data_IF_537892078895
#
_entry.id   IF_537892078895
#
_cell.length_a   1.000
_cell.length_b   1.000
_cell.length_c   1.000
_cell.angle_alpha   90.00
_cell.angle_beta   90.00
_cell.angle_gamma   90.00
#
_symmetry.space_group_name_H-M   'P 1'
#
loop_
_entity.id
_entity.type
_entity.pdbx_description
1 polymer ?
#
# COMPACT_ATOMS: atom_id res chain seq x y z
N UNK A 1 1.79 1.26 -19.23
CA UNK A 1 2.11 1.58 -20.09
C UNK A 1 2.86 2.75 -20.86
N UNK A 2 2.03 3.76 -20.25
CA UNK A 2 2.13 5.19 -20.82
C UNK A 2 3.99 5.43 -20.54
N UNK A 3 4.76 4.81 -19.52
CA UNK A 3 6.23 4.99 -19.10
C UNK A 3 7.14 4.06 -20.46
N UNK A 4 6.49 3.23 -21.13
CA UNK A 4 7.70 2.40 -21.95
C UNK A 4 6.86 2.96 -23.28
N UNK A 5 5.89 3.34 -22.97
CA UNK A 5 5.04 4.28 -24.66
C UNK A 5 6.25 5.25 -24.67
N UNK A 6 5.93 6.11 -24.18
CA UNK A 6 6.86 7.50 -23.96
C UNK A 6 8.79 7.45 -24.18
N UNK A 7 9.06 6.31 -23.53
CA UNK A 7 10.48 5.68 -23.02
C UNK A 7 11.00 5.14 -25.35
N UNK A 8 9.81 4.40 -25.86
CA UNK A 8 10.23 3.83 -27.39
C UNK A 8 9.85 4.90 -28.38
N UNK A 9 8.57 6.02 -28.07
CA UNK A 9 8.57 7.20 -28.88
C UNK A 9 10.20 7.98 -29.14
N UNK A 10 10.72 8.52 -27.69
CA UNK A 10 11.54 8.68 -27.75
C UNK A 10 13.26 8.49 -28.38
N UNK A 11 12.89 6.65 -28.66
CA UNK A 11 14.16 6.39 -29.47
C UNK A 11 13.50 6.02 -30.97
N UNK A 12 12.37 6.73 -31.17
CA UNK A 12 12.07 6.23 -32.72
C UNK A 12 11.68 4.93 -32.77
N UNK A 13 11.12 4.28 -31.78
CA UNK A 13 10.63 2.58 -31.68
C UNK A 13 9.02 2.75 -31.84
N UNK A 14 8.80 2.05 -33.38
CA UNK A 14 7.32 1.82 -33.45
C UNK A 14 6.61 0.74 -33.62
N UNK A 15 7.26 -0.34 -33.59
CA UNK A 15 7.08 -1.42 -33.22
C UNK A 15 6.39 -1.83 -31.72
N UNK A 16 5.12 -2.41 -31.94
CA UNK A 16 4.26 -3.08 -30.78
C UNK A 16 4.74 -3.90 -30.02
N UNK A 17 4.87 -3.70 -28.65
CA UNK A 17 5.71 -4.64 -28.13
C UNK A 17 6.05 -6.22 -28.13
N UNK A 18 4.45 -6.86 -28.22
CA UNK A 18 4.20 -7.99 -28.35
C UNK A 18 4.75 -8.29 -29.67
N UNK A 19 5.38 -7.60 -30.70
CA UNK A 19 5.60 -8.20 -31.91
C UNK A 19 7.19 -8.13 -32.26
N UNK A 20 7.60 -8.41 -30.64
CA UNK A 20 9.33 -8.37 -30.97
C UNK A 20 9.32 -10.15 -30.57
N UNK A 21 10.17 -10.54 -31.14
CA UNK A 21 10.91 -11.73 -31.15
C UNK A 21 11.62 -11.66 -29.42
N UNK A 22 11.40 -13.02 -28.54
CA UNK A 22 12.18 -12.79 -27.37
C UNK A 22 13.27 -12.42 -26.94
N UNK A 23 14.41 -12.54 -27.75
CA UNK A 23 16.02 -12.27 -27.79
C UNK A 23 15.87 -10.71 -27.56
N UNK A 24 15.16 -10.28 -28.46
CA UNK A 24 15.27 -8.79 -28.90
C UNK A 24 14.14 -7.74 -28.09
N UNK A 25 13.17 -8.33 -27.67
CA UNK A 25 12.38 -8.00 -26.59
C UNK A 25 13.77 -7.74 -25.10
N UNK A 26 14.23 -8.74 -24.53
CA UNK A 26 14.92 -8.73 -23.67
C UNK A 26 16.20 -7.94 -23.84
N UNK A 27 16.85 -7.71 -24.34
CA UNK A 27 17.64 -6.53 -25.14
C UNK A 27 17.19 -5.17 -25.01
N UNK A 28 15.76 -5.14 -25.26
CA UNK A 28 14.93 -3.61 -25.00
C UNK A 28 14.47 -3.33 -24.16
N UNK A 29 14.22 -4.25 -22.89
CA UNK A 29 13.65 -4.36 -22.08
C UNK A 29 15.09 -3.75 -21.11
N UNK A 30 15.97 -4.68 -21.19
CA UNK A 30 17.17 -4.41 -20.65
C UNK A 30 17.69 -2.90 -20.72
N UNK A 31 18.04 -2.49 -21.99
CA UNK A 31 18.08 -0.96 -22.22
C UNK A 31 17.04 0.07 -21.52
N UNK A 32 15.82 -0.69 -21.82
CA UNK A 32 14.72 0.53 -21.14
C UNK A 32 14.83 0.16 -19.59
N UNK A 33 14.90 -0.50 -18.54
CA UNK A 33 14.99 -0.50 -17.41
C UNK A 33 16.22 0.23 -16.86
N UNK A 34 17.68 -0.07 -17.97
CA UNK A 34 18.80 0.73 -17.24
C UNK A 34 18.29 2.61 -17.67
N UNK A 35 17.54 2.28 -18.23
CA UNK A 35 17.52 4.01 -18.90
C UNK A 35 16.65 5.29 -18.44
N UNK A 36 15.21 4.24 -17.94
CA UNK A 36 14.02 4.82 -17.77
C UNK A 36 14.30 6.05 -16.55
N UNK A 37 13.31 7.23 -16.71
CA UNK A 37 13.87 8.20 -15.72
C UNK A 37 12.15 8.44 -15.51
N UNK A 38 11.98 9.75 -14.65
CA UNK A 38 10.93 10.33 -14.07
C UNK A 38 11.03 11.66 -15.71
N UNK A 39 9.70 12.29 -15.80
CA UNK A 39 10.13 13.54 -16.34
C UNK A 39 11.34 14.74 -15.84
N UNK A 40 11.70 14.80 -14.63
CA UNK A 40 12.45 15.71 -14.02
C UNK A 40 13.92 15.35 -14.01
N UNK A 41 14.12 13.84 -14.77
CA UNK A 41 15.66 13.44 -14.63
C UNK A 41 15.77 12.66 -13.28
N UNK A 42 15.17 12.57 -12.65
CA UNK A 42 14.91 11.82 -11.55
C UNK A 42 14.76 10.16 -11.76
N UNK A 43 15.56 9.35 -10.89
CA UNK A 43 15.11 7.78 -10.89
C UNK A 43 13.92 7.65 -10.03
N UNK A 44 13.60 6.75 -10.71
CA UNK A 44 12.35 6.04 -10.23
C UNK A 44 12.51 5.19 -8.81
N UNK A 45 11.47 4.83 -8.30
CA UNK A 45 11.77 4.00 -6.47
C UNK A 45 11.98 2.96 -7.27
N UNK A 46 13.02 1.93 -6.45
CA UNK A 46 13.01 0.52 -6.62
C UNK A 46 11.53 -0.52 -7.33
N UNK A 47 10.33 0.03 -5.86
CA UNK A 47 9.48 0.00 -6.05
C UNK A 47 8.67 -0.04 -7.42
N UNK A 48 8.95 1.20 -8.08
CA UNK A 48 8.22 1.88 -9.19
C UNK A 48 8.46 0.75 -10.72
N UNK A 49 10.20 0.71 -10.48
CA UNK A 49 10.41 -0.16 -11.48
C UNK A 49 9.95 -1.32 -11.90
N UNK A 50 9.68 -2.40 -10.72
CA UNK A 50 9.12 -3.53 -10.47
C UNK A 50 7.00 -3.35 -11.02
N UNK A 51 6.64 -2.56 -10.55
CA UNK A 51 5.44 -2.18 -10.87
C UNK A 51 5.28 -2.19 -11.99
N UNK A 52 6.22 -1.31 -13.05
CA UNK A 52 6.91 -1.23 -14.57
C UNK A 52 6.20 -2.61 -15.05
N UNK A 53 7.51 -3.22 -14.81
CA UNK A 53 8.12 -4.98 -15.44
C UNK A 53 6.09 -5.50 -15.12
N UNK A 54 5.57 -5.77 -13.50
CA UNK A 54 3.95 -6.20 -13.95
C UNK A 54 3.89 -5.93 -14.38
N UNK A 55 3.05 -4.23 -14.60
CA UNK A 55 2.43 -3.36 -16.03
C UNK A 55 2.77 -4.14 -17.31
N UNK A 56 4.09 -4.36 -17.57
CA UNK A 56 4.06 -5.45 -18.84
C UNK A 56 4.09 -6.32 -19.09
N UNK A 57 4.77 -7.24 -18.33
CA UNK A 57 4.13 -8.55 -18.54
C UNK A 57 2.64 -9.09 -18.46
N UNK A 58 1.95 -8.01 -17.70
CA UNK A 58 0.34 -8.41 -17.97
C UNK A 58 -0.14 -8.06 -19.18
N UNK A 59 0.36 -7.15 -19.40
CA UNK A 59 0.17 -6.21 -20.57
C UNK A 59 0.10 -7.77 -21.78
N UNK A 60 1.52 -8.34 -22.06
CA UNK A 60 2.04 -9.05 -22.92
C UNK A 60 1.31 -10.25 -22.53
N UNK A 61 0.60 -10.72 -21.11
CA UNK A 61 -0.35 -11.72 -21.01
C UNK A 61 -1.70 -11.48 -21.46
N UNK A 62 -2.08 -10.20 -21.60
CA UNK A 62 -3.14 -10.13 -22.57
C UNK A 62 -3.14 -9.91 -23.98
N UNK A 63 -1.95 -10.14 -24.47
CA UNK A 63 -1.66 -10.18 -25.23
C UNK A 63 -1.13 -11.80 -26.02
N UNK A 64 -0.85 -12.33 -25.54
CA UNK A 64 -1.05 -14.22 -25.61
C UNK A 64 0.04 -13.64 -26.30
N UNK A 65 1.43 -13.39 -25.97
CA UNK A 65 2.94 -12.92 -26.31
C UNK A 65 3.40 -14.27 -26.23
N UNK A 66 2.67 -15.82 -25.14
CA UNK A 66 3.31 -16.73 -24.97
C UNK A 66 4.39 -16.96 -23.77
N UNK A 67 5.54 -16.02 -23.56
CA UNK A 67 5.92 -16.21 -22.00
C UNK A 67 6.03 -14.82 -21.28
N UNK A 68 6.32 -15.01 -20.11
CA UNK A 68 6.34 -14.21 -19.29
C UNK A 68 7.73 -13.42 -18.62
N UNK A 69 7.46 -12.12 -18.84
CA UNK A 69 8.62 -11.75 -19.12
C UNK A 69 9.79 -11.59 -17.20
N UNK A 70 8.59 -11.91 -16.45
CA UNK A 70 8.77 -12.12 -15.02
C UNK A 70 10.03 -13.66 -14.62
N UNK A 71 9.11 -14.31 -15.29
CA UNK A 71 9.39 -15.83 -14.80
C UNK A 71 9.97 -16.68 -15.77
N UNK A 72 10.29 -16.12 -17.13
CA UNK A 72 10.63 -17.23 -17.99
C UNK A 72 12.42 -16.64 -18.07
N UNK A 73 13.41 -17.68 -18.32
CA UNK A 73 14.20 -17.88 -18.36
C UNK A 73 15.23 -17.00 -19.43
N UNK A 74 13.89 -17.00 -20.61
CA UNK A 74 14.24 -16.40 -21.76
C UNK A 74 14.95 -14.73 -21.65
N UNK A 75 14.20 -14.29 -20.57
CA UNK A 75 14.25 -12.42 -19.95
C UNK A 75 15.36 -12.22 -18.69
N UNK A 76 16.04 -13.51 -18.92
CA UNK A 76 17.47 -13.45 -17.94
C UNK A 76 18.03 -11.98 -18.24
N UNK A 77 19.06 -11.29 -19.25
CA UNK A 77 19.70 -9.76 -19.21
C UNK A 77 18.55 -9.05 -18.48
N UNK A 78 17.67 -8.53 -19.03
CA UNK A 78 16.07 -7.56 -18.55
C UNK A 78 16.12 -7.74 -17.43
N UNK A 79 15.58 -8.62 -16.89
CA UNK A 79 15.63 -9.00 -14.69
C UNK A 79 17.43 -8.54 -14.21
N UNK A 80 18.12 -9.52 -14.64
CA UNK A 80 19.53 -8.85 -14.35
C UNK A 80 19.72 -7.38 -14.17
N UNK A 81 19.43 -6.55 -15.40
CA UNK A 81 19.35 -5.20 -15.42
C UNK A 81 18.68 -4.18 -14.16
N UNK A 82 17.33 -4.89 -14.22
CA UNK A 82 16.23 -4.29 -13.62
C UNK A 82 17.15 -4.72 -11.85
N UNK A 83 17.35 -5.69 -11.75
CA UNK A 83 17.55 -6.05 -10.23
C UNK A 83 19.05 -5.09 -9.66
N UNK A 84 20.04 -5.39 -10.64
CA UNK A 84 21.34 -4.38 -10.33
C UNK A 84 20.78 -2.80 -10.23
N UNK A 85 20.04 -2.42 -11.60
CA UNK A 85 19.53 -0.86 -11.17
C UNK A 85 18.59 -0.92 -9.50
N UNK A 86 17.50 -1.29 -9.55
CA UNK A 86 16.93 -1.86 -7.96
C UNK A 86 17.88 -1.76 -6.70
N UNK A 87 19.24 -2.53 -6.55
CA UNK A 87 19.96 -2.54 -5.73
C UNK A 87 21.20 -1.55 -6.04
N UNK A 88 21.50 -1.03 -6.95
CA UNK A 88 22.16 0.05 -6.94
C UNK A 88 20.93 1.58 -6.11
N UNK A 89 19.91 1.62 -6.90
CA UNK A 89 19.20 3.02 -5.81
C UNK A 89 18.75 2.44 -4.34
N UNK A 90 18.90 1.18 -4.26
CA UNK A 90 18.96 1.08 -2.49
C UNK A 90 20.09 1.52 -1.53
N UNK A 91 20.79 1.28 -2.48
CA UNK A 91 22.70 1.61 -1.58
C UNK A 91 22.71 3.16 -1.61
N UNK A 92 21.71 3.93 -2.64
CA UNK A 92 21.59 5.15 -3.07
C UNK A 92 20.43 6.00 -1.37
N UNK A 93 20.24 4.78 -0.58
CA UNK A 93 19.20 5.19 0.16
C UNK A 93 17.81 5.68 -0.73
N UNK A 94 17.30 4.83 -1.68
CA UNK A 94 16.13 5.24 -2.22
C UNK A 94 15.15 3.67 -1.95
N UNK A 95 14.21 3.40 -1.74
CA UNK A 95 13.25 2.66 -1.51
C UNK A 95 11.96 2.62 0.02
N UNK A 96 11.74 1.85 0.44
CA UNK A 96 10.95 1.34 1.28
C UNK A 96 11.59 1.59 2.83
N UNK A 97 13.08 1.05 3.03
CA UNK A 97 13.49 1.11 4.33
C UNK A 97 13.98 2.59 5.07
N UNK A 98 14.37 3.65 4.18
CA UNK A 98 14.47 4.89 4.51
C UNK A 98 13.43 5.64 4.87
N UNK A 99 12.34 5.23 3.96
CA UNK A 99 10.94 6.32 4.05
C UNK A 99 9.89 5.70 4.38
N UNK A 100 10.08 4.65 5.31
CA UNK A 100 9.30 3.84 6.93
C UNK A 100 8.03 4.97 7.22
N UNK A 101 6.72 4.59 7.13
CA UNK A 101 6.46 5.51 7.90
C UNK A 101 6.24 5.55 9.62
N UNK A 102 6.24 6.38 10.44
CA UNK A 102 6.67 6.57 11.61
C UNK A 102 5.24 6.66 12.13
N UNK A 103 4.86 6.11 13.40
CA UNK A 103 3.53 6.09 14.20
C UNK A 103 3.94 7.44 14.69
N UNK A 104 2.77 7.96 14.99
CA UNK A 104 2.47 9.16 15.82
C UNK A 104 3.45 8.95 17.47
N UNK A 105 4.32 9.51 17.73
CA UNK A 105 4.83 9.99 18.99
C UNK A 105 3.74 10.86 19.77
N UNK A 106 3.89 10.17 21.41
CA UNK A 106 3.07 11.11 21.92
C UNK A 106 2.89 12.72 22.23
N UNK A 107 3.80 13.28 22.07
CA UNK A 107 4.10 14.53 21.85
C UNK A 107 3.47 15.12 20.67
N UNK A 108 3.48 14.62 19.76
CA UNK A 108 2.66 14.69 17.91
C UNK A 108 1.23 14.09 18.43
N UNK A 109 0.91 13.71 18.96
CA UNK A 109 -0.27 12.59 19.32
C UNK A 109 -1.42 13.93 20.34
N UNK A 110 -0.35 13.92 21.50
CA UNK A 110 -1.10 15.55 22.19
C UNK A 110 -0.91 16.91 21.27
N UNK A 111 -0.17 17.30 20.72
CA UNK A 111 -0.13 18.47 19.80
C UNK A 111 -1.80 18.49 18.93
N UNK A 112 -1.98 17.01 18.18
CA UNK A 112 -3.34 17.27 17.69
C UNK A 112 -4.63 16.91 18.12
N UNK A 113 -4.60 17.04 19.54
CA UNK A 113 -5.74 17.08 20.82
C UNK A 113 -5.69 18.90 21.12
N UNK A 114 -4.85 19.09 21.77
CA UNK A 114 -4.58 20.75 21.98
C UNK A 114 -4.64 21.53 21.04
N UNK A 115 -4.51 21.49 20.05
CA UNK A 115 -4.67 22.35 18.99
C UNK A 115 -6.22 21.88 18.01
N UNK A 116 -7.09 21.24 18.69
CA UNK A 116 -8.20 21.04 18.24
C UNK A 116 -8.75 19.80 17.02
N UNK A 117 -7.81 19.53 16.48
CA UNK A 117 -7.69 18.31 15.24
C UNK A 117 -8.14 17.54 15.41
N UNK A 118 -8.17 16.79 16.93
CA UNK A 118 -9.02 15.42 17.57
C UNK A 118 -9.49 16.35 19.01
N UNK A 119 -11.17 15.40 19.08
CA UNK A 119 -11.96 16.52 20.20
C UNK A 119 -13.34 16.09 19.37
N UNK A 120 -14.10 16.38 20.27
CA UNK A 120 -15.33 15.89 20.53
C UNK A 120 -16.19 17.51 20.05
N UNK A 121 -15.68 18.56 20.20
CA UNK A 121 -16.38 19.53 20.02
C UNK A 121 -16.42 20.24 18.68
N UNK A 122 -16.08 19.92 17.54
CA UNK A 122 -16.85 19.94 16.08
C UNK A 122 -16.89 18.38 15.61
N UNK A 123 -18.11 18.40 14.85
CA UNK A 123 -17.57 16.96 13.85
C UNK A 123 -16.54 16.83 12.77
N UNK A 124 -15.93 17.37 12.61
CA UNK A 124 -14.64 17.18 12.09
C UNK A 124 -13.58 16.85 12.98
N UNK A 125 -13.53 17.18 14.28
CA UNK A 125 -12.70 16.61 15.29
C UNK A 125 -13.54 15.41 15.86
N UNK A 126 -14.41 15.02 16.01
CA UNK A 126 -14.53 13.87 16.17
C UNK A 126 -14.49 12.79 15.40
N UNK A 127 -14.96 13.09 14.13
CA UNK A 127 -14.55 12.19 13.25
C UNK A 127 -12.82 11.93 13.07
N UNK A 128 -12.68 12.96 13.15
CA UNK A 128 -10.64 12.40 13.08
C UNK A 128 -10.10 11.78 14.17
N UNK A 129 -10.72 12.37 15.39
CA UNK A 129 -10.72 11.07 16.79
C UNK A 129 -11.00 9.61 16.53
N UNK A 130 -12.00 9.59 15.92
CA UNK A 130 -12.68 8.08 15.40
C UNK A 130 -11.94 7.38 14.15
N UNK A 131 -11.11 8.34 13.43
CA UNK A 131 -10.70 7.76 12.27
C UNK A 131 -9.30 7.20 12.89
N UNK A 132 -8.55 7.92 13.94
CA UNK A 132 -7.10 7.72 14.42
C UNK A 132 -7.36 6.21 14.89
N UNK A 133 -8.45 6.31 15.98
CA UNK A 133 -9.02 5.63 16.99
C UNK A 133 -9.18 4.44 16.50
N UNK A 134 -9.78 3.68 15.46
CA UNK A 134 -10.13 2.92 14.62
C UNK A 134 -8.63 2.35 13.84
N UNK A 135 -8.20 3.34 13.46
CA UNK A 135 -6.96 2.74 12.66
C UNK A 135 -5.60 2.41 13.07
N UNK A 136 -5.95 2.37 14.76
CA UNK A 136 -4.40 2.19 15.85
C UNK A 136 -4.67 0.97 16.60
N UNK A 137 -5.98 0.84 17.01
CA UNK A 137 -6.33 0.00 17.52
C UNK A 137 -7.12 -0.90 17.38
N UNK A 138 -7.89 -1.31 15.90
CA UNK A 138 -8.55 -2.50 15.82
C UNK A 138 -7.34 -2.36 14.15
N UNK A 139 -6.96 -1.29 14.00
CA UNK A 139 -5.75 -2.01 12.45
C UNK A 139 -7.05 -1.51 11.42
N UNK A 140 -7.86 -0.51 11.34
CA UNK A 140 -8.71 -1.13 9.66
C UNK A 140 -7.93 -0.33 8.88
N UNK A 141 -7.65 -1.02 7.63
CA UNK A 141 -6.83 -0.60 6.60
C UNK A 141 -7.54 0.53 5.16
N UNK A 142 -6.96 1.33 5.57
CA UNK A 142 -7.50 2.27 4.36
C UNK A 142 -9.24 2.80 4.38
N UNK A 143 -9.34 3.78 3.21
CA UNK A 143 -10.50 3.98 2.81
C UNK A 143 -11.90 3.75 3.50
N UNK A 144 -11.68 2.18 2.44
CA UNK A 144 -12.85 1.33 2.21
C UNK A 144 -13.24 0.82 3.43
N UNK A 145 -12.49 -0.07 4.25
CA UNK A 145 -12.59 -0.41 5.61
C UNK A 145 -13.30 0.36 6.83
N UNK A 146 -12.69 1.47 6.93
CA UNK A 146 -13.26 2.49 7.52
C UNK A 146 -14.77 3.22 7.17
N UNK A 147 -14.96 3.08 5.91
CA UNK A 147 -16.45 3.05 4.90
C UNK A 147 -17.41 2.74 5.27
N UNK A 148 -17.27 1.03 5.54
CA UNK A 148 -18.06 -0.35 6.09
C UNK A 148 -17.73 -1.06 7.45
N UNK A 149 -17.37 0.18 8.10
CA UNK A 149 -17.52 0.20 9.83
C UNK A 149 -18.71 0.46 10.33
N UNK A 150 -19.38 -0.10 10.87
CA UNK A 150 -21.14 0.20 11.38
C UNK A 150 -21.06 0.13 12.77
N UNK A 151 -21.48 0.69 13.39
CA UNK A 151 -21.53 0.62 14.93
C UNK A 151 -21.96 -0.24 15.70
N UNK A 152 -23.18 -1.82 14.20
CA UNK A 152 -23.41 -2.52 14.76
C UNK A 152 -22.77 -3.40 14.66
N UNK A 153 -21.19 -3.42 14.35
CA UNK A 153 -20.10 -4.26 14.03
C UNK A 153 -19.13 -3.95 15.00
N UNK A 154 -19.42 -3.34 16.45
CA UNK A 154 -19.17 -2.75 18.07
C UNK A 154 -19.85 -3.49 18.80
N UNK A 155 -19.37 -4.57 19.49
CA UNK A 155 -20.17 -5.05 20.99
C UNK A 155 -19.43 -4.92 22.09
N UNK A 156 -19.86 -4.49 22.73
CA UNK A 156 -19.70 -4.70 24.40
C UNK A 156 -19.81 -5.64 24.90
N UNK A 157 -18.62 -5.77 24.93
CA UNK A 157 -18.95 -7.80 25.87
C UNK A 157 -18.09 -7.33 27.27
N UNK A 158 -18.91 -7.63 28.59
CA UNK A 158 -19.18 -7.50 29.56
C UNK A 158 -18.35 -9.40 30.00
N UNK A 159 -17.46 -9.50 31.23
CA UNK A 159 -16.40 -10.69 31.12
C UNK A 159 -16.89 -10.70 32.88
N UNK A 160 -16.90 -12.06 33.44
CA UNK A 160 -17.11 -12.81 35.04
C UNK A 160 -16.63 -11.75 35.71
N UNK A 161 -15.50 -11.15 35.46
CA UNK A 161 -14.57 -10.39 36.21
C UNK A 161 -15.23 -9.24 36.79
N UNK A 162 -16.11 -8.57 35.56
CA UNK A 162 -16.60 -6.84 35.75
C UNK A 162 -15.91 -5.92 34.72
N UNK A 163 -14.86 -7.06 34.25
CA UNK A 163 -14.51 -6.08 33.35
C UNK A 163 -15.05 -5.59 32.06
N UNK A 164 -14.93 -4.67 31.08
CA UNK A 164 -16.10 -4.54 30.12
C UNK A 164 -14.77 -4.47 28.57
N UNK A 165 -15.50 -5.08 27.55
CA UNK A 165 -14.38 -5.12 26.75
C UNK A 165 -15.24 -4.64 25.05
N UNK A 166 -14.29 -4.21 24.15
CA UNK A 166 -15.44 -3.56 22.70
C UNK A 166 -14.67 -5.15 21.96
N UNK A 167 -15.48 -5.48 21.43
CA UNK A 167 -15.73 -6.94 20.48
C UNK A 167 -15.47 -5.86 18.93
N UNK A 168 -14.80 -5.68 18.16
CA UNK A 168 -15.32 -5.97 16.57
C UNK A 168 -15.57 -6.96 16.15
N UNK A 169 -16.36 -7.02 14.80
CA UNK A 169 -17.01 -7.95 13.93
C UNK A 169 -16.28 -7.93 12.97
N UNK A 170 -15.44 -8.57 12.22
CA UNK A 170 -14.87 -8.23 10.92
C UNK A 170 -15.10 -8.68 10.12
N UNK A 171 -15.94 -7.19 8.71
CA UNK A 171 -16.35 -8.51 8.12
C UNK A 171 -15.05 -8.87 7.48
N UNK A 172 -15.54 -9.89 6.37
CA UNK A 172 -14.38 -10.91 6.07
C UNK A 172 -13.50 -9.67 4.69
N UNK A 173 -12.28 -9.53 4.71
CA UNK A 173 -11.25 -8.79 3.79
C UNK A 173 -10.48 -9.62 2.75
N UNK A 174 -9.83 -9.02 1.81
CA UNK A 174 -9.11 -9.93 0.85
C UNK A 174 -8.17 -10.49 1.47
N UNK A 175 -7.21 -10.34 2.73
CA UNK A 175 -6.14 -11.17 3.03
C UNK A 175 -6.46 -12.68 3.73
N UNK A 176 -7.71 -12.17 4.10
CA UNK A 176 -8.62 -13.35 5.34
C UNK A 176 -9.60 -14.09 4.21
N UNK A 177 -9.10 -15.07 3.16
CA UNK A 177 -10.24 -15.74 2.07
C UNK A 177 -10.32 -17.11 3.62
N UNK A 178 -11.65 -16.59 4.97
CA UNK A 178 -11.89 -17.84 5.67
C UNK A 178 -12.91 -18.72 4.40
N UNK A 179 -12.64 -19.87 4.39
CA UNK A 179 -13.85 -20.47 3.80
C UNK A 179 -14.94 -21.08 4.88
N UNK A 180 -15.79 -20.60 4.19
CA UNK A 180 -17.45 -21.21 4.90
C UNK A 180 -17.64 -21.36 5.80
N UNK A 181 -16.96 -20.29 7.10
CA UNK A 181 -17.51 -19.94 8.63
C UNK A 181 -17.22 -18.40 8.44
N UNK A 182 -18.79 -17.54 8.75
CA UNK A 182 -19.12 -16.63 9.32
C UNK A 182 -18.49 -16.05 10.17
N UNK A 183 -17.80 -14.99 10.40
CA UNK A 183 -17.47 -14.22 11.85
C UNK A 183 -15.82 -14.48 12.16
N UNK A 184 -14.74 -13.96 11.87
CA UNK A 184 -13.56 -13.65 13.10
C UNK A 184 -13.79 -12.64 13.75
N UNK A 185 -14.55 -12.91 15.27
CA UNK A 185 -14.38 -12.11 16.71
C UNK A 185 -12.98 -11.67 16.25
N UNK A 186 -12.35 -10.66 16.67
CA UNK A 186 -11.12 -9.89 17.28
C UNK A 186 -11.81 -9.03 18.75
N UNK A 187 -11.59 -9.40 19.70
CA UNK A 187 -11.76 -8.62 20.89
C UNK A 187 -10.75 -7.76 21.20
N UNK A 188 -11.21 -6.17 21.12
CA UNK A 188 -9.86 -4.81 21.54
C UNK A 188 -10.37 -4.20 22.96
N UNK A 189 -9.04 -4.68 23.51
CA UNK A 189 -8.88 -3.39 24.76
C UNK A 189 -8.89 -2.12 24.03
N UNK A 190 -9.75 -1.07 23.67
CA UNK A 190 -10.38 0.38 23.42
C UNK A 190 -9.74 0.59 24.97
N UNK A 191 -8.63 0.89 25.36
CA UNK A 191 -8.08 1.95 26.05
C UNK A 191 -8.30 3.10 25.42
N UNK A 192 -9.43 3.57 26.69
CA UNK A 192 -9.81 5.45 26.68
C UNK A 192 -8.51 6.07 26.43
N UNK A 193 -8.45 6.19 25.37
CA UNK A 193 -7.90 7.94 25.05
C UNK A 193 -8.42 8.31 26.72
N UNK A 194 -7.62 9.16 27.30
CA UNK A 194 -8.29 9.72 28.44
C UNK A 194 -9.15 10.42 28.50
N UNK A 195 -10.37 10.05 28.91
CA UNK A 195 -11.72 10.25 28.92
C UNK A 195 -11.90 11.46 30.96
N UNK A 196 -10.20 11.44 30.76
CA UNK A 196 -10.71 12.50 31.92
C UNK A 196 -10.58 14.07 31.13
N UNK A 197 -10.50 14.09 30.23
CA UNK A 197 -10.41 15.70 29.47
C UNK A 197 -12.01 15.71 29.23
N UNK A 198 -12.86 14.86 29.03
CA UNK A 198 -14.19 15.05 29.13
C UNK A 198 -15.68 15.25 29.74
N UNK A 199 -14.87 15.33 31.21
CA UNK A 199 -15.59 15.43 32.54
C UNK A 199 -15.63 17.21 32.79
N UNK A 200 -15.13 18.02 32.21
CA UNK A 200 -15.33 19.13 32.74
C UNK A 200 -15.66 20.05 31.69
N UNK A 201 -16.71 20.40 30.87
CA UNK A 201 -17.38 21.46 30.83
C UNK A 201 -18.78 21.48 30.77
#
# INVERSE_FOLDING_TARGET
>A
MNVWSNWCSARRISQPIELFPYEQLDKLLSKFYGEVKKVNGADYEPESLRVMQAAIDRYLRDKDYGESIIFSRIFHQSMKTLNAKAARLRQQGMGKRPNKAEALNQSEQELLWQNGSLGNHLPVALRNANFKCLSEQIGLRGRQDHYDAYVEDFILRKHDDGSESIVFNENPTKTRSGGRKKNHEASYNLCGAPMAALETQ
#
